data_IF_586263917183
#
_entry.id   IF_586263917183
#
_cell.length_a   1.000
_cell.length_b   1.000
_cell.length_c   1.000
_cell.angle_alpha   90.00
_cell.angle_beta   90.00
_cell.angle_gamma   90.00
#
_symmetry.space_group_name_H-M   'P 1'
#
loop_
_entity.id
_entity.type
_entity.pdbx_description
1 polymer ?
#
# COMPACT_ATOMS: atom_id res chain seq x y z
N UNK A 1 16.87 9.06 -30.16
CA UNK A 1 16.27 10.15 -29.60
C UNK A 1 16.26 11.20 -30.13
N UNK A 2 17.20 11.89 -30.77
CA UNK A 2 17.16 13.04 -31.56
C UNK A 2 16.55 12.55 -33.08
N UNK A 3 17.11 11.69 -33.85
CA UNK A 3 16.53 10.84 -34.63
C UNK A 3 14.54 10.72 -35.00
N UNK A 4 14.37 10.51 -33.86
CA UNK A 4 12.74 10.40 -33.33
C UNK A 4 12.15 11.45 -33.40
N UNK A 5 12.82 12.49 -32.77
CA UNK A 5 11.98 13.66 -32.42
C UNK A 5 12.32 14.47 -33.78
N UNK A 6 12.70 14.14 -34.92
CA UNK A 6 12.36 14.93 -36.18
C UNK A 6 11.44 14.72 -37.36
N UNK A 7 11.25 13.28 -36.81
CA UNK A 7 9.68 12.65 -37.24
C UNK A 7 7.86 13.33 -36.98
N UNK A 8 8.40 14.06 -36.71
CA UNK A 8 7.23 14.85 -35.93
C UNK A 8 6.58 16.36 -37.27
N UNK A 9 7.17 16.59 -38.26
CA UNK A 9 6.75 17.48 -38.98
C UNK A 9 5.73 17.12 -40.11
N UNK A 10 5.48 15.57 -40.49
CA UNK A 10 4.30 15.20 -42.06
C UNK A 10 4.53 13.69 -41.44
N UNK A 11 2.75 13.53 -41.26
CA UNK A 11 2.59 11.90 -42.19
C UNK A 11 2.48 12.00 -43.48
N UNK A 12 2.94 11.14 -43.97
CA UNK A 12 3.30 11.04 -45.25
C UNK A 12 2.65 9.33 -45.82
N UNK A 13 2.33 9.16 -46.96
CA UNK A 13 1.74 8.02 -47.57
C UNK A 13 2.36 8.37 -49.07
N UNK A 14 3.22 6.98 -49.23
CA UNK A 14 3.36 6.96 -51.21
C UNK A 14 3.99 5.66 -51.62
N UNK A 15 3.46 6.09 -52.86
CA UNK A 15 3.99 4.48 -54.02
C UNK A 15 5.48 4.44 -54.96
N UNK A 16 5.92 4.20 -54.36
CA UNK A 16 7.61 4.50 -55.08
C UNK A 16 7.30 3.12 -56.40
N UNK A 17 7.95 3.54 -57.77
CA UNK A 17 8.47 2.12 -58.52
C UNK A 17 9.27 1.52 -57.78
N UNK A 18 8.84 0.07 -58.27
CA UNK A 18 9.62 -0.95 -56.79
C UNK A 18 10.81 -0.71 -56.38
N UNK A 19 11.09 -0.17 -55.64
CA UNK A 19 12.33 0.05 -54.65
C UNK A 19 12.52 -1.09 -53.35
N UNK A 20 13.61 -2.12 -53.31
CA UNK A 20 13.76 -3.13 -52.18
C UNK A 20 14.53 -2.47 -51.30
N UNK A 21 15.14 -1.20 -51.38
CA UNK A 21 15.93 -0.35 -50.72
C UNK A 21 14.95 0.34 -50.01
N UNK A 22 13.76 0.41 -49.86
CA UNK A 22 12.83 1.52 -49.28
C UNK A 22 12.47 0.35 -48.62
N UNK A 23 12.31 0.38 -47.02
CA UNK A 23 12.01 -0.75 -46.24
C UNK A 23 11.50 -0.01 -44.62
N UNK A 24 11.23 -0.84 -44.02
CA UNK A 24 10.99 0.23 -42.58
C UNK A 24 11.96 0.68 -41.76
N UNK A 25 11.95 1.38 -41.09
CA UNK A 25 13.16 1.56 -40.73
C UNK A 25 14.22 2.47 -41.26
N UNK A 26 14.42 2.29 -42.31
CA UNK A 26 15.35 2.79 -43.41
C UNK A 26 15.01 4.02 -43.58
N UNK A 27 15.92 4.91 -43.61
CA UNK A 27 15.75 6.12 -44.17
C UNK A 27 15.62 6.56 -45.53
N UNK A 28 14.69 7.80 -46.47
CA UNK A 28 14.96 8.38 -47.86
C UNK A 28 14.54 9.39 -47.52
N UNK A 29 15.15 10.24 -48.53
CA UNK A 29 14.95 11.55 -48.91
C UNK A 29 14.05 11.57 -50.00
N UNK A 30 13.02 12.95 -49.68
CA UNK A 30 11.61 13.42 -50.78
C UNK A 30 12.62 14.56 -51.25
N UNK A 31 12.65 15.04 -52.15
CA UNK A 31 13.03 16.51 -52.71
C UNK A 31 12.26 17.21 -53.68
N UNK A 32 10.86 16.23 -54.18
CA UNK A 32 10.11 16.95 -55.37
C UNK A 32 8.90 16.94 -54.80
N UNK A 33 8.69 17.65 -54.01
CA UNK A 33 7.19 18.40 -53.64
C UNK A 33 8.00 19.62 -52.70
N UNK A 34 6.23 20.20 -52.20
CA UNK A 34 6.64 21.70 -51.64
C UNK A 34 7.90 21.69 -50.49
N UNK A 35 7.88 22.80 -50.66
CA UNK A 35 9.61 23.19 -49.66
C UNK A 35 9.22 22.70 -48.45
N UNK A 36 8.24 23.15 -47.67
CA UNK A 36 7.61 22.38 -45.90
C UNK A 36 7.58 20.74 -46.41
N UNK A 37 7.58 20.15 -47.59
CA UNK A 37 8.00 18.35 -47.20
C UNK A 37 9.19 18.56 -47.75
N UNK A 38 10.11 18.77 -48.42
CA UNK A 38 11.09 18.33 -48.53
C UNK A 38 12.13 18.24 -47.42
N UNK A 39 12.86 17.02 -47.40
CA UNK A 39 12.95 16.77 -46.38
C UNK A 39 13.55 15.17 -46.20
N UNK A 40 14.16 14.40 -45.39
CA UNK A 40 14.57 12.66 -44.98
C UNK A 40 13.75 12.36 -44.12
N UNK A 41 13.11 11.15 -44.38
CA UNK A 41 11.81 10.14 -43.62
C UNK A 41 12.21 9.20 -43.66
N UNK A 42 11.66 8.40 -42.62
CA UNK A 42 12.17 6.97 -41.88
C UNK A 42 10.55 6.57 -42.02
N UNK A 43 10.50 5.76 -43.00
CA UNK A 43 8.64 4.87 -43.36
C UNK A 43 8.54 3.89 -42.11
N UNK A 44 7.50 3.88 -41.54
CA UNK A 44 7.11 3.24 -40.38
C UNK A 44 6.46 1.60 -41.05
N UNK A 45 5.96 1.46 -41.94
CA UNK A 45 5.52 0.59 -42.78
C UNK A 45 5.91 0.39 -44.28
N UNK A 46 6.20 -0.79 -44.77
CA UNK A 46 6.44 -0.83 -46.47
C UNK A 46 5.80 -1.85 -46.79
N UNK A 47 5.10 -1.60 -48.13
CA UNK A 47 4.78 -3.42 -48.70
C UNK A 47 4.98 -3.17 -49.97
N UNK A 48 6.08 -4.18 -50.37
CA UNK A 48 6.14 -5.09 -51.94
C UNK A 48 5.17 -5.44 -52.42
N UNK A 49 4.80 -4.66 -53.33
CA UNK A 49 3.70 -5.07 -54.60
C UNK A 49 3.66 -5.55 -55.43
N UNK A 50 3.86 -6.80 -55.88
CA UNK A 50 4.04 -7.40 -57.43
C UNK A 50 2.73 -7.69 -58.18
N UNK A 51 2.00 -7.14 -59.15
CA UNK A 51 1.25 -6.97 -59.34
C UNK A 51 0.89 -7.32 -61.24
N UNK A 52 -0.18 -7.14 -61.97
CA UNK A 52 0.33 -6.89 -63.63
C UNK A 52 0.70 -5.66 -63.82
N UNK A 53 0.85 -4.52 -62.92
CA UNK A 53 1.50 -3.11 -63.63
C UNK A 53 2.99 -3.31 -62.88
N UNK A 54 3.31 -4.43 -62.69
CA UNK A 54 4.76 -4.45 -62.08
C UNK A 54 5.13 -4.39 -60.82
N UNK A 55 6.12 -4.45 -60.87
CA UNK A 55 6.52 -3.83 -59.08
C UNK A 55 6.11 -2.16 -58.64
N UNK A 56 5.94 -2.21 -57.30
CA UNK A 56 5.35 -1.18 -56.49
C UNK A 56 6.00 -1.13 -55.46
N UNK A 57 6.11 -0.32 -54.70
CA UNK A 57 6.52 -0.09 -53.43
C UNK A 57 5.72 0.67 -52.96
N UNK A 58 4.52 0.43 -52.30
CA UNK A 58 4.29 1.43 -50.91
C UNK A 58 4.88 1.54 -49.66
N UNK A 59 4.44 2.88 -49.36
CA UNK A 59 5.22 3.10 -47.62
C UNK A 59 4.46 4.56 -46.87
N UNK A 60 4.41 4.12 -45.27
CA UNK A 60 3.75 4.57 -44.48
C UNK A 60 4.86 5.22 -44.07
N UNK A 61 4.94 6.91 -43.71
CA UNK A 61 5.65 7.56 -42.29
C UNK A 61 4.81 8.31 -41.77
N UNK A 62 4.42 7.66 -40.46
CA UNK A 62 3.32 8.31 -39.63
C UNK A 62 4.55 8.26 -37.92
N UNK A 63 3.83 9.74 -37.28
CA UNK A 63 4.91 9.74 -36.01
C UNK A 63 4.42 8.84 -35.06
N UNK A 64 5.39 8.14 -34.59
CA UNK A 64 5.16 6.90 -32.93
C UNK A 64 5.13 8.06 -31.87
N UNK A 65 4.01 9.21 -31.86
CA UNK A 65 4.13 10.20 -30.43
C UNK A 65 2.33 10.43 -30.13
N UNK A 66 2.23 9.35 -29.56
CA UNK A 66 0.94 9.65 -28.54
C UNK A 66 1.21 10.69 -27.46
N UNK A 67 1.36 12.19 -27.30
CA UNK A 67 1.59 13.20 -26.60
C UNK A 67 0.55 13.41 -25.81
N UNK A 68 -0.55 12.43 -25.40
CA UNK A 68 -1.64 12.79 -24.50
C UNK A 68 -0.81 12.10 -23.02
N UNK A 69 -1.66 12.78 -22.16
CA UNK A 69 -1.40 12.49 -20.59
C UNK A 69 -1.52 10.81 -20.87
N UNK A 70 -2.02 10.15 -20.80
CA UNK A 70 -2.52 9.10 -21.57
C UNK A 70 -1.35 8.01 -22.07
N UNK A 71 -0.55 8.47 -23.23
CA UNK A 71 0.23 8.10 -23.76
C UNK A 71 1.55 8.34 -23.45
N UNK A 72 1.87 9.13 -22.64
CA UNK A 72 2.66 9.11 -21.81
C UNK A 72 2.65 8.40 -20.36
N UNK A 73 1.52 8.27 -19.81
CA UNK A 73 1.46 7.82 -18.43
C UNK A 73 1.39 6.20 -18.96
N UNK A 74 0.88 5.69 -20.16
CA UNK A 74 0.94 4.18 -20.57
C UNK A 74 2.80 3.72 -21.52
N UNK A 75 3.45 4.62 -21.40
CA UNK A 75 4.80 4.27 -22.34
C UNK A 75 4.67 4.16 -23.30
N UNK A 76 3.50 4.72 -24.55
CA UNK A 76 3.24 4.58 -25.71
C UNK A 76 2.74 3.60 -26.25
N UNK A 77 2.20 2.54 -25.18
CA UNK A 77 1.47 1.11 -25.65
C UNK A 77 0.66 0.86 -25.66
N UNK A 78 -0.55 1.58 -26.04
CA UNK A 78 -1.74 1.75 -25.97
C UNK A 78 -2.53 1.25 -27.69
N UNK A 79 -1.78 1.00 -28.68
CA UNK A 79 -1.93 0.51 -29.89
C UNK A 79 -1.39 -0.46 -30.22
N UNK A 80 -1.59 -1.50 -30.81
CA UNK A 80 -0.81 -2.56 -31.66
C UNK A 80 0.62 -3.38 -31.12
N UNK A 81 0.58 -4.20 -30.68
CA UNK A 81 1.29 -5.35 -30.68
C UNK A 81 3.08 -5.15 -30.82
N UNK A 82 4.22 -5.41 -30.65
CA UNK A 82 5.22 -6.63 -29.91
C UNK A 82 6.08 -5.97 -29.12
N UNK A 83 6.05 -7.05 -27.88
CA UNK A 83 7.14 -7.23 -27.22
C UNK A 83 6.86 -6.39 -25.76
N UNK A 84 6.43 -5.04 -25.74
CA UNK A 84 5.71 -4.39 -24.45
C UNK A 84 4.77 -5.36 -23.31
N UNK A 85 5.73 -5.94 -22.21
CA UNK A 85 5.10 -6.66 -21.16
C UNK A 85 3.45 -5.98 -21.25
N UNK A 86 2.75 -7.14 -21.21
CA UNK A 86 1.02 -6.66 -20.73
C UNK A 86 0.71 -6.16 -19.68
N UNK A 87 0.19 -4.73 -19.58
CA UNK A 87 0.04 -4.04 -18.30
C UNK A 87 -1.08 -4.70 -17.74
N UNK A 88 -0.63 -5.14 -16.50
CA UNK A 88 -1.67 -5.58 -14.79
C UNK A 88 -2.68 -4.34 -14.95
N UNK A 89 -3.43 -4.26 -16.12
CA UNK A 89 -4.04 -3.06 -15.02
C UNK A 89 -5.56 -3.44 -13.77
N UNK A 90 -4.97 -4.10 -12.98
CA UNK A 90 -6.01 -4.65 -12.03
C UNK A 90 -4.80 -4.83 -10.75
N UNK A 91 -5.87 -5.04 -9.27
CA UNK A 91 -4.91 -5.25 -8.25
C UNK A 91 -4.82 -6.86 -8.36
N UNK A 92 -4.04 -7.57 -7.36
CA UNK A 92 -3.69 -9.07 -7.52
C UNK A 92 -3.50 -9.04 -6.10
N UNK A 93 -3.54 -10.43 -5.84
CA UNK A 93 -3.21 -10.94 -4.69
C UNK A 93 -1.95 -11.26 -4.30
N UNK A 94 -0.93 -11.13 -3.41
CA UNK A 94 0.69 -11.99 -3.35
C UNK A 94 0.86 -12.49 -1.81
N UNK A 95 1.57 -13.25 -1.44
CA UNK A 95 1.88 -13.78 -0.20
C UNK A 95 3.64 -13.23 -0.16
N UNK A 96 3.28 -12.41 1.08
CA UNK A 96 4.93 -11.96 1.46
C UNK A 96 6.11 -13.12 1.77
N UNK A 97 7.06 -13.25 1.36
CA UNK A 97 8.06 -13.94 1.53
C UNK A 97 9.52 -13.61 2.30
N UNK A 98 9.62 -12.32 2.36
CA UNK A 98 10.49 -11.67 3.17
C UNK A 98 10.12 -10.38 3.67
N UNK A 99 10.70 -10.02 4.58
CA UNK A 99 10.30 -8.64 5.32
C UNK A 99 11.62 -7.96 6.17
N UNK A 100 12.33 -8.52 5.96
CA UNK A 100 14.11 -8.32 6.45
C UNK A 100 14.57 -7.33 5.08
N UNK A 101 13.96 -6.12 5.09
CA UNK A 101 14.41 -5.21 3.94
C UNK A 101 15.86 -4.45 4.45
N UNK A 102 16.99 -4.50 4.02
CA UNK A 102 18.27 -4.44 4.00
C UNK A 102 18.38 -2.47 4.35
N UNK A 103 17.21 -1.81 3.58
CA UNK A 103 17.65 -0.47 3.70
C UNK A 103 16.22 -0.11 4.78
N UNK A 104 16.00 -0.88 6.19
CA UNK A 104 14.85 -0.51 6.89
C UNK A 104 14.02 0.39 6.49
N UNK A 105 13.29 0.42 5.25
CA UNK A 105 11.94 1.19 4.97
C UNK A 105 10.84 0.76 4.85
N UNK A 106 10.80 -0.78 5.26
CA UNK A 106 9.53 -1.12 5.47
C UNK A 106 8.83 -1.65 4.31
N UNK A 107 9.40 -2.03 3.82
CA UNK A 107 9.34 -3.08 2.11
C UNK A 107 8.95 -4.11 2.89
N UNK A 108 8.24 -4.70 2.07
CA UNK A 108 8.40 -6.41 2.15
C UNK A 108 8.72 -7.14 0.38
N UNK A 109 9.35 -8.60 0.42
CA UNK A 109 8.78 -8.72 -1.11
C UNK A 109 8.01 -10.25 -1.44
N UNK A 110 7.26 -10.34 -2.47
CA UNK A 110 6.55 -10.85 -2.43
C UNK A 110 6.73 -12.42 -3.48
N UNK A 111 5.67 -13.07 -3.57
CA UNK A 111 5.55 -14.21 -4.10
C UNK A 111 3.84 -14.10 -5.12
N UNK A 112 3.82 -14.14 -6.20
CA UNK A 112 2.29 -14.15 -7.03
C UNK A 112 1.86 -15.62 -7.56
N UNK A 113 0.64 -16.12 -7.04
CA UNK A 113 0.68 -17.30 -7.57
C UNK A 113 0.20 -18.13 -8.67
N UNK A 114 0.47 -16.63 -10.10
CA UNK A 114 0.37 -17.42 -11.23
C UNK A 114 1.69 -17.08 -11.41
N UNK A 115 3.24 -17.17 -11.12
CA UNK A 115 4.16 -17.36 -11.52
C UNK A 115 4.81 -18.59 -10.52
N UNK A 116 6.25 -19.15 -11.08
CA UNK A 116 6.81 -20.21 -10.12
C UNK A 116 7.08 -19.56 -8.51
N UNK A 117 6.87 -20.90 -7.82
CA UNK A 117 7.05 -20.71 -6.36
C UNK A 117 9.03 -19.87 -6.46
N UNK A 118 9.85 -20.68 -7.29
CA UNK A 118 11.19 -19.88 -7.21
C UNK A 118 11.26 -18.74 -7.42
N UNK A 119 9.79 -18.09 -8.05
CA UNK A 119 9.84 -16.69 -8.21
C UNK A 119 9.79 -15.65 -7.29
N UNK A 120 10.73 -14.31 -6.81
CA UNK A 120 10.62 -13.61 -6.02
C UNK A 120 10.19 -12.07 -6.24
N UNK A 121 9.72 -11.63 -6.21
CA UNK A 121 9.75 -9.88 -6.29
C UNK A 121 10.85 -8.66 -5.54
N UNK A 122 10.95 -8.25 -6.55
CA UNK A 122 11.90 -6.99 -5.84
C UNK A 122 11.16 -6.25 -4.64
N UNK A 123 12.02 -5.58 -3.73
CA UNK A 123 11.61 -5.17 -2.58
C UNK A 123 10.01 -3.89 -2.77
N UNK A 124 8.76 -4.65 -2.80
CA UNK A 124 7.63 -3.36 -2.51
C UNK A 124 7.23 -2.68 -2.03
N UNK A 125 6.80 -1.79 -1.94
CA UNK A 125 6.72 -0.38 -0.88
C UNK A 125 5.54 -0.92 -0.30
N UNK A 126 4.88 -0.85 1.05
CA UNK A 126 3.26 -0.91 2.15
C UNK A 126 3.06 0.47 2.42
N UNK A 127 2.10 0.57 1.42
CA UNK A 127 1.00 1.58 2.27
C UNK A 127 0.53 1.52 3.58
N UNK A 128 0.41 2.73 4.10
CA UNK A 128 0.65 3.33 5.44
C UNK A 128 -0.16 4.04 5.91
N UNK A 129 -1.02 3.81 6.91
CA UNK A 129 -1.64 5.23 7.53
C UNK A 129 -0.80 6.24 7.73
N UNK A 130 -0.54 7.12 6.99
CA UNK A 130 0.22 8.48 7.16
C UNK A 130 1.62 8.21 6.71
N UNK A 131 2.45 8.75 6.07
CA UNK A 131 4.00 8.38 6.14
C UNK A 131 4.82 9.84 6.31
N UNK A 132 4.77 10.28 6.93
CA UNK A 132 5.47 11.54 6.87
C UNK A 132 6.88 11.40 7.66
N UNK A 133 7.90 12.87 8.14
CA UNK A 133 9.12 12.80 8.48
C UNK A 133 8.61 12.28 9.85
N UNK A 134 9.57 11.25 10.45
CA UNK A 134 9.73 10.77 11.66
C UNK A 134 8.09 11.02 12.19
N UNK A 135 7.06 10.31 11.73
CA UNK A 135 5.42 10.14 11.62
C UNK A 135 4.81 9.70 11.21
N UNK A 136 3.69 9.19 11.32
CA UNK A 136 2.47 7.97 10.76
C UNK A 136 2.58 7.01 11.76
N UNK A 137 1.40 6.14 10.73
CA UNK A 137 1.60 4.80 11.38
C UNK A 137 2.52 3.50 10.90
N UNK A 138 3.03 2.25 11.41
CA UNK A 138 4.04 1.40 10.76
C UNK A 138 3.12 0.59 11.16
N UNK A 139 2.61 -0.64 10.43
CA UNK A 139 1.59 -1.57 9.99
C UNK A 139 2.48 -2.30 8.55
N UNK A 140 3.43 -3.41 9.36
CA UNK A 140 3.84 -4.34 8.38
C UNK A 140 3.42 -5.65 7.75
N UNK A 141 3.19 -6.35 6.80
CA UNK A 141 2.61 -7.33 7.14
C UNK A 141 3.70 -8.39 7.07
N UNK A 142 3.68 -9.55 7.51
CA UNK A 142 4.41 -11.00 8.36
C UNK A 142 4.65 -11.66 6.85
N UNK A 143 5.59 -12.62 7.01
CA UNK A 143 5.85 -13.29 6.47
C UNK A 143 4.97 -14.78 5.86
N UNK A 144 4.60 -15.31 5.18
CA UNK A 144 3.27 -15.73 4.48
C UNK A 144 1.91 -14.79 4.33
N UNK A 145 1.68 -13.62 4.95
CA UNK A 145 0.68 -12.76 4.97
C UNK A 145 0.14 -12.72 3.63
N UNK A 146 -1.03 -13.00 3.29
CA UNK A 146 -1.75 -12.76 2.21
C UNK A 146 -2.30 -11.29 2.09
N UNK A 147 -1.73 -10.70 0.72
CA UNK A 147 -1.53 -9.13 0.66
C UNK A 147 -2.04 -9.03 -0.72
N UNK A 148 -2.52 -7.43 -0.47
CA UNK A 148 -3.50 -6.39 -1.76
C UNK A 148 -2.04 -6.04 -2.32
N UNK A 149 -2.08 -6.24 -3.73
CA UNK A 149 -0.89 -5.92 -4.03
C UNK A 149 -1.52 -4.77 -5.97
N UNK A 150 -0.74 -3.31 -6.42
CA UNK A 150 -1.16 -2.79 -7.36
C UNK A 150 0.51 -2.65 -7.90
N UNK A 151 0.32 -2.48 -9.01
CA UNK A 151 1.27 -2.22 -10.03
C UNK A 151 1.52 -0.59 -10.48
N UNK A 152 2.39 0.09 -10.50
CA UNK A 152 2.69 0.81 -11.04
C UNK A 152 2.26 1.02 -12.38
N UNK A 153 1.84 2.15 -12.70
CA UNK A 153 1.32 1.92 -14.38
C UNK A 153 0.89 0.51 -15.28
N UNK A 154 0.66 -0.46 -14.21
CA UNK A 154 0.35 -1.68 -14.80
C UNK A 154 2.01 -2.58 -14.71
N UNK A 155 3.25 -2.18 -14.75
CA UNK A 155 4.38 -2.51 -14.38
C UNK A 155 4.64 -3.44 -13.48
N UNK A 156 4.69 -4.93 -13.55
CA UNK A 156 4.66 -6.12 -12.49
C UNK A 156 5.99 -5.89 -11.75
N UNK A 157 6.92 -5.33 -12.16
CA UNK A 157 8.49 -4.91 -12.13
C UNK A 157 8.37 -3.99 -10.65
N UNK A 158 7.24 -3.20 -10.60
CA UNK A 158 6.92 -1.88 -9.61
C UNK A 158 5.61 -2.65 -8.58
N UNK A 159 5.72 -3.40 -7.62
CA UNK A 159 4.59 -3.61 -6.77
C UNK A 159 4.44 -2.89 -5.64
N UNK A 160 3.45 -2.22 -5.36
CA UNK A 160 2.97 -1.73 -4.00
C UNK A 160 2.12 -2.88 -3.43
N UNK A 161 1.64 -2.89 -1.97
CA UNK A 161 1.11 -3.51 -1.06
C UNK A 161 -0.02 -2.76 -0.72
N UNK A 162 -1.14 -2.81 -0.87
CA UNK A 162 -2.49 -1.65 -0.25
C UNK A 162 -2.56 -2.11 0.87
N UNK A 163 -2.39 -3.51 1.48
CA UNK A 163 -2.95 -3.80 2.85
C UNK A 163 -2.76 -5.64 2.55
N UNK A 164 -3.19 -6.05 3.84
CA UNK A 164 -3.33 -7.56 4.17
C UNK A 164 -4.63 -8.09 4.40
N UNK A 165 -5.00 -9.41 3.50
CA UNK A 165 -6.40 -9.58 3.83
C UNK A 165 -6.44 -11.07 4.03
N UNK A 166 -7.55 -11.11 4.88
CA UNK A 166 -7.71 -12.36 5.87
C UNK A 166 -8.57 -13.08 4.48
N UNK A 167 -7.98 -14.00 5.16
CA UNK A 167 -8.18 -15.51 3.70
C UNK A 167 -9.34 -16.46 4.19
N UNK A 168 -9.60 -16.73 4.91
CA UNK A 168 -10.64 -17.81 5.52
C UNK A 168 -9.71 -18.55 6.64
N UNK A 169 -8.57 -18.71 6.51
CA UNK A 169 -7.57 -19.79 7.31
C UNK A 169 -6.93 -18.60 8.50
N UNK A 170 -6.50 -17.18 7.98
CA UNK A 170 -6.38 -15.98 8.60
C UNK A 170 -7.71 -15.46 9.00
N UNK A 171 -7.66 -15.41 10.28
CA UNK A 171 -9.28 -14.60 10.52
C UNK A 171 -9.13 -13.34 11.28
N UNK A 172 -9.78 -12.40 11.68
CA UNK A 172 -10.00 -10.93 12.53
C UNK A 172 -9.91 -11.79 13.95
N UNK A 173 -9.21 -11.49 14.92
CA UNK A 173 -9.72 -11.98 16.64
C UNK A 173 -9.54 -10.32 17.63
N UNK A 174 -10.48 -9.50 17.36
CA UNK A 174 -10.99 -8.60 18.02
C UNK A 174 -12.04 -9.02 18.35
N UNK A 175 -12.17 -10.39 18.89
CA UNK A 175 -13.52 -10.93 19.58
C UNK A 175 -13.87 -12.34 19.46
N UNK A 176 -14.64 -13.09 19.92
CA UNK A 176 -15.55 -14.17 19.35
C UNK A 176 -16.67 -13.54 18.42
N UNK A 177 -17.24 -12.57 18.41
CA UNK A 177 -18.23 -12.17 17.60
C UNK A 177 -17.92 -10.46 17.02
N UNK A 178 -17.40 -10.49 15.88
CA UNK A 178 -17.36 -9.27 15.35
C UNK A 178 -18.95 -8.43 14.35
N UNK A 179 -19.59 -8.81 14.47
CA UNK A 179 -21.12 -8.55 13.43
C UNK A 179 -22.50 -9.15 14.23
N UNK A 180 -23.32 -8.45 14.54
CA UNK A 180 -24.57 -9.06 14.99
C UNK A 180 -25.60 -8.23 14.10
N UNK A 181 -26.91 -8.88 13.36
CA UNK A 181 -27.54 -8.18 12.77
C UNK A 181 -27.17 -6.94 11.74
N UNK A 182 -26.14 -7.30 11.03
CA UNK A 182 -25.72 -6.19 10.25
C UNK A 182 -25.14 -4.98 10.76
N UNK A 183 -24.87 -4.98 12.15
CA UNK A 183 -24.00 -4.14 12.83
C UNK A 183 -22.44 -4.44 13.44
N UNK A 184 -21.34 -3.65 13.24
CA UNK A 184 -20.01 -4.07 13.46
C UNK A 184 -20.18 -3.93 14.68
N UNK A 185 -19.84 -4.88 16.10
CA UNK A 185 -19.77 -4.89 16.83
C UNK A 185 -18.36 -4.59 17.95
N UNK A 186 -17.27 -4.41 17.17
CA UNK A 186 -15.87 -4.60 17.28
C UNK A 186 -14.63 -3.83 16.54
N UNK A 187 -14.77 -2.77 16.66
CA UNK A 187 -13.28 -2.42 16.06
C UNK A 187 -11.79 -2.25 16.59
N UNK A 188 -10.87 -2.02 15.92
CA UNK A 188 -9.72 -2.04 16.51
C UNK A 188 -8.40 -2.58 15.31
N UNK A 189 -7.52 -3.14 16.54
CA UNK A 189 -6.03 -3.64 15.89
C UNK A 189 -5.72 -5.05 17.05
N UNK A 190 -4.79 -5.71 16.44
CA UNK A 190 -4.67 -6.94 16.68
C UNK A 190 -3.21 -7.45 16.58
N UNK A 191 -2.39 -7.24 17.50
CA UNK A 191 -0.75 -7.41 16.99
C UNK A 191 -0.79 -9.11 16.88
N UNK A 192 0.65 -9.79 16.30
CA UNK A 192 1.08 -10.88 15.94
C UNK A 192 0.51 -11.61 17.25
N UNK A 193 1.09 -11.21 18.38
CA UNK A 193 1.10 -11.68 19.52
C UNK A 193 0.01 -12.06 20.21
N UNK A 194 -0.95 -11.28 20.19
CA UNK A 194 -2.53 -10.95 20.45
C UNK A 194 -2.85 -9.83 21.06
N UNK A 195 -2.06 -8.77 21.17
CA UNK A 195 -2.12 -7.33 21.72
C UNK A 195 -3.14 -7.01 21.21
N UNK A 196 -4.08 -6.30 21.80
CA UNK A 196 -5.44 -5.92 21.55
C UNK A 196 -5.84 -4.49 22.22
N UNK A 197 -6.13 -3.31 20.64
CA UNK A 197 -6.49 -2.04 20.97
C UNK A 197 -8.50 -2.29 20.57
N UNK A 198 -9.25 -2.22 20.95
CA UNK A 198 -10.68 -2.65 21.12
C UNK A 198 -11.30 -1.22 20.99
N UNK A 199 -12.81 -1.19 20.23
CA UNK A 199 -13.32 -0.65 20.15
C UNK A 199 -14.56 -1.18 20.72
N UNK A 200 -15.97 -1.47 21.54
CA UNK A 200 -16.92 -2.00 21.63
C UNK A 200 -18.03 -0.80 20.97
N UNK A 201 -18.47 -1.73 20.21
CA UNK A 201 -19.53 -0.89 19.54
C UNK A 201 -21.33 -2.03 19.75
N UNK A 202 -21.26 -2.57 20.84
CA UNK A 202 -22.15 -3.52 20.85
C UNK A 202 -22.91 -2.45 21.53
N UNK A 203 -24.28 -2.64 21.22
CA UNK A 203 -25.87 -2.11 21.51
C UNK A 203 -25.92 -2.57 22.97
N UNK A 204 -25.72 -1.75 24.13
CA UNK A 204 -25.43 -2.46 25.39
C UNK A 204 -24.05 -2.62 26.25
N UNK A 205 -22.78 -2.63 25.36
CA UNK A 205 -21.53 -2.07 26.03
C UNK A 205 -20.73 -1.78 25.49
N UNK A 206 -20.95 -0.44 25.71
CA UNK A 206 -20.04 0.83 24.63
C UNK A 206 -18.41 0.48 25.57
N UNK A 207 -17.53 0.98 24.95
CA UNK A 207 -16.43 0.92 25.74
C UNK A 207 -15.37 0.95 25.06
N UNK A 208 -14.00 1.11 25.56
CA UNK A 208 -12.50 1.30 25.02
C UNK A 208 -11.47 0.22 25.88
N UNK A 209 -10.54 -0.57 24.89
CA UNK A 209 -9.92 -1.44 25.46
C UNK A 209 -8.61 -1.35 25.39
N UNK A 210 -7.54 -1.41 26.18
CA UNK A 210 -5.86 -1.65 25.86
C UNK A 210 -5.56 -3.61 26.64
N UNK A 211 -5.23 -4.51 26.04
CA UNK A 211 -5.44 -5.64 26.57
C UNK A 211 -3.62 -6.36 25.94
N UNK A 212 -3.29 -7.12 26.90
CA UNK A 212 -2.15 -7.85 26.49
C UNK A 212 -3.34 -8.71 25.91
N UNK A 213 -1.87 -9.78 25.46
CA UNK A 213 -2.31 -10.94 24.54
C UNK A 213 -2.99 -12.31 25.73
N UNK A 214 -2.66 -12.50 26.76
CA UNK A 214 -2.83 -13.16 27.97
C UNK A 214 -4.35 -12.27 28.91
N UNK A 215 -4.56 -11.32 28.35
CA UNK A 215 -5.51 -10.51 29.44
C UNK A 215 -5.32 -9.84 31.21
N UNK A 216 -3.63 -10.13 31.29
CA UNK A 216 -3.01 -10.03 32.76
C UNK A 216 -2.25 -8.49 33.00
N UNK A 217 -2.88 -7.70 31.23
CA UNK A 217 -2.41 -6.17 31.66
C UNK A 217 -3.83 -5.35 30.75
N UNK A 218 -4.27 -4.54 31.41
CA UNK A 218 -5.55 -4.17 31.11
C UNK A 218 -5.97 -2.72 31.16
N UNK A 219 -6.10 -1.91 30.45
CA UNK A 219 -6.70 -0.70 30.14
C UNK A 219 -8.39 -0.63 30.09
N UNK A 220 -9.20 -0.58 30.49
CA UNK A 220 -10.50 -0.42 30.05
C UNK A 220 -11.46 1.00 30.34
N UNK A 221 -12.07 1.73 29.76
CA UNK A 221 -13.24 2.28 29.78
C UNK A 221 -14.56 1.64 29.30
N UNK A 222 -15.64 1.49 30.02
CA UNK A 222 -16.31 0.96 30.23
C UNK A 222 -17.72 2.07 30.21
N UNK A 223 -18.28 2.49 29.48
CA UNK A 223 -19.09 3.71 29.14
C UNK A 223 -20.43 2.80 29.85
N UNK A 224 -20.68 2.02 29.77
CA UNK A 224 -22.19 1.24 29.84
C UNK A 224 -22.29 1.63 31.89
N UNK A 225 -21.14 1.14 32.58
CA UNK A 225 -21.00 1.28 33.92
C UNK A 225 -20.34 2.33 34.30
N UNK A 226 -19.92 3.32 33.39
CA UNK A 226 -19.22 4.54 33.79
C UNK A 226 -17.68 4.25 34.42
N UNK A 227 -17.26 2.66 34.56
CA UNK A 227 -16.28 2.64 34.91
C UNK A 227 -15.04 2.82 34.04
N UNK A 228 -13.75 3.35 34.62
CA UNK A 228 -12.60 3.13 34.21
C UNK A 228 -11.39 2.32 34.81
N UNK A 229 -10.85 1.48 34.50
CA UNK A 229 -10.12 0.03 34.98
C UNK A 229 -9.22 -0.25 34.67
N UNK A 230 -8.24 -0.03 35.10
CA UNK A 230 -6.81 -0.07 35.16
C UNK A 230 -6.50 -1.97 35.72
N UNK A 231 -5.66 -3.04 35.32
CA UNK A 231 -5.60 -3.93 35.64
C UNK A 231 -3.94 -4.46 35.57
N UNK A 232 -3.27 -5.07 35.99
CA UNK A 232 -2.27 -5.54 36.15
C UNK A 232 -1.82 -6.95 36.93
N UNK A 233 -1.28 -8.15 35.92
CA UNK A 233 -0.65 -9.29 37.46
C UNK A 233 0.32 -9.65 36.96
N UNK A 234 1.46 -9.86 37.64
CA UNK A 234 1.27 -9.51 38.73
C UNK A 234 1.59 -8.05 39.47
N UNK A 235 1.53 -6.97 38.28
CA UNK A 235 2.43 -5.61 39.24
C UNK A 235 1.45 -4.23 38.38
N UNK A 236 0.91 -3.11 38.85
CA UNK A 236 1.14 -1.93 38.54
C UNK A 236 1.45 -0.93 39.34
N UNK A 237 2.36 0.30 38.73
CA UNK A 237 3.28 1.06 39.35
C UNK A 237 3.34 2.66 38.40
N UNK A 238 3.05 3.25 39.53
CA UNK A 238 2.85 4.73 38.87
C UNK A 238 3.82 5.61 39.50
N UNK A 239 4.28 6.35 39.04
CA UNK A 239 5.46 7.35 39.36
C UNK A 239 5.68 8.32 38.33
N UNK A 240 5.48 9.81 38.96
CA UNK A 240 5.57 10.60 38.71
C UNK A 240 6.39 12.28 39.43
N UNK A 241 6.58 13.05 39.47
CA UNK A 241 7.04 14.38 39.84
C UNK A 241 5.66 14.89 40.82
N UNK A 242 4.74 14.55 40.68
CA UNK A 242 3.13 15.11 40.96
C UNK A 242 2.25 14.02 40.92
N UNK A 243 1.35 13.10 41.98
CA UNK A 243 0.83 12.43 42.01
C UNK A 243 -0.69 13.55 42.73
N UNK A 244 -1.90 13.82 41.86
CA UNK A 244 -3.02 14.54 42.80
C UNK A 244 -4.51 13.29 42.45
N UNK A 245 -5.11 12.88 43.65
CA UNK A 245 -6.16 11.77 43.83
C UNK A 245 -7.36 12.51 44.20
N UNK A 246 -8.22 12.87 43.63
CA UNK A 246 -9.52 13.73 44.25
C UNK A 246 -10.86 12.29 44.01
N UNK A 247 -11.71 12.48 44.46
CA UNK A 247 -13.09 11.61 44.51
C UNK A 247 -13.65 12.70 45.48
N UNK A 248 -15.47 13.00 44.82
CA UNK A 248 -16.23 13.33 45.51
C UNK A 248 -16.98 12.89 46.35
N UNK A 249 -16.88 11.55 46.76
CA UNK A 249 -17.41 10.65 47.68
C UNK A 249 -16.28 9.97 48.54
N UNK A 250 -15.56 9.10 47.71
CA UNK A 250 -14.39 8.08 48.75
C UNK A 250 -13.81 7.93 47.41
N UNK A 251 -12.22 7.38 48.79
CA UNK A 251 -10.92 7.10 48.44
C UNK A 251 -10.84 5.63 49.15
N UNK A 252 -11.02 4.50 48.68
CA UNK A 252 -10.87 3.34 49.24
C UNK A 252 -9.23 2.97 48.66
N UNK A 253 -8.28 2.12 49.47
CA UNK A 253 -7.50 1.47 49.46
C UNK A 253 -7.42 0.15 50.07
N UNK A 254 -6.98 -0.83 49.72
CA UNK A 254 -7.36 -2.31 49.65
C UNK A 254 -6.07 -2.85 49.64
N UNK A 255 -5.06 -3.48 50.74
CA UNK A 255 -4.43 -4.69 50.44
C UNK A 255 -3.93 -5.24 52.00
N UNK A 256 -3.43 -6.70 52.19
CA UNK A 256 -2.62 -7.26 53.28
C UNK A 256 -1.95 -6.10 53.99
N UNK A 257 -0.87 -5.29 52.94
CA UNK A 257 0.16 -4.23 53.79
C UNK A 257 0.11 -2.87 52.69
N UNK A 258 -0.46 -1.79 53.00
CA UNK A 258 -0.32 -0.55 52.46
C UNK A 258 1.17 -0.05 53.28
N UNK A 259 1.84 0.75 52.56
CA UNK A 259 2.97 1.00 53.09
C UNK A 259 3.49 2.30 52.73
N UNK A 260 3.67 3.49 53.26
CA UNK A 260 3.27 5.22 52.93
C UNK A 260 4.91 5.15 53.54
N UNK A 261 5.77 6.33 52.63
CA UNK A 261 6.81 6.75 53.43
C UNK A 261 6.83 8.05 52.26
N UNK A 262 7.29 8.69 53.02
CA UNK A 262 7.69 10.23 53.15
C UNK A 262 9.51 10.81 53.57
N UNK A 263 10.35 11.32 52.60
CA UNK A 263 11.46 11.72 52.99
C UNK A 263 11.30 13.19 54.40
N UNK A 264 10.66 13.66 53.99
CA UNK A 264 10.25 15.17 55.08
C UNK A 264 8.69 14.87 55.60
N UNK A 265 7.50 15.04 54.80
CA UNK A 265 6.35 15.01 56.03
C UNK A 265 5.29 14.18 55.24
N UNK A 266 4.44 13.26 55.75
CA UNK A 266 3.30 12.93 55.85
C UNK A 266 2.18 13.98 56.30
N UNK A 267 1.28 14.45 55.52
CA UNK A 267 -0.11 15.26 56.31
C UNK A 267 -1.53 14.55 55.78
N UNK A 268 -2.18 14.07 57.08
CA UNK A 268 -3.58 13.22 56.93
C UNK A 268 -4.27 14.48 57.53
N UNK A 269 -5.35 14.93 56.78
CA UNK A 269 -6.00 16.20 57.72
C UNK A 269 -7.53 15.82 57.48
N UNK A 270 -8.63 15.46 58.16
CA UNK A 270 -10.00 15.05 58.32
C UNK A 270 -10.93 15.43 59.34
N UNK A 271 -12.15 15.31 59.09
CA UNK A 271 -12.63 15.75 60.51
C UNK A 271 -12.91 14.58 61.61
N UNK A 272 -12.69 13.17 60.91
CA UNK A 272 -12.17 12.79 62.14
C UNK A 272 -11.38 10.92 61.49
N UNK A 273 -10.33 11.06 61.99
CA UNK A 273 -9.60 10.20 61.51
C UNK A 273 -9.51 8.68 62.64
N UNK A 274 -9.69 7.30 62.42
CA UNK A 274 -9.60 6.11 63.20
C UNK A 274 -8.71 5.33 62.86
N UNK A 275 -7.92 4.82 63.80
CA UNK A 275 -6.54 3.79 63.44
C UNK A 275 -7.10 2.54 64.34
N UNK A 276 -7.67 1.53 64.17
CA UNK A 276 -7.69 -0.21 64.70
C UNK A 276 -6.69 -0.62 64.64
#
# INVERSE_FOLDING_TARGET
>A
VAEQIGTAFAEAVGVARGNPALRAGKAFSVSVVADDFVGRYVPSATRHVFDKWGYRTEFTVSGRQERSLLGLATGGGANGTTGGQAAIHGMVVAKVTANEDPEEVGRVKLMFPWLSDDYESDWARVVQLGAGPDSGAVFLPEVHDEVLVAFEFGDVRRPYVLGGLYNGIDRPRLGRVLFDNGKVLRRGFVSRKGHRFVLFDDDGKSGIALLSSDDKLRLSLNETTGEIRIFGDPKVTIEAMNIKLKADVDIALEAPKIAIKADATVDIDGGMITLN
#
